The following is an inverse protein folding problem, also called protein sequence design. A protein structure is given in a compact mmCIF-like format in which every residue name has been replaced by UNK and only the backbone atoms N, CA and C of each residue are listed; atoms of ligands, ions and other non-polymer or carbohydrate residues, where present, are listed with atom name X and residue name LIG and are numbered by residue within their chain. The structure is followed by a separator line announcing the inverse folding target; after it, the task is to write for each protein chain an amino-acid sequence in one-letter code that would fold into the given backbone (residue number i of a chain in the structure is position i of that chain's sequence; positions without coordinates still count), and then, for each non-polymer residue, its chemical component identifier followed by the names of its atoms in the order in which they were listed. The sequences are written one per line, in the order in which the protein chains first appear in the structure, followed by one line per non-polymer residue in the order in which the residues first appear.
data_IF_727329584758
#
_entry.id   IF_727329584758
#
_cell.length_a   1.000
_cell.length_b   1.000
_cell.length_c   1.000
_cell.angle_alpha   90.00
_cell.angle_beta   90.00
_cell.angle_gamma   90.00
#
_symmetry.space_group_name_H-M   'P 1'
#
loop_
_entity.id
_entity.type
_entity.pdbx_description
1 polymer ?
#
# COMPACT_ATOMS: atom_id res chain seq x y z
N UNK A 1 18.84 1.29 2.35
CA UNK A 1 17.71 0.22 1.85
C UNK A 1 16.47 0.28 2.52
N UNK A 2 16.63 -0.02 3.82
CA UNK A 2 15.04 0.32 5.12
C UNK A 2 13.96 0.95 4.25
N UNK A 3 14.42 2.41 3.93
CA UNK A 3 13.42 3.09 3.87
C UNK A 3 12.90 3.31 2.07
N UNK A 4 13.16 3.24 1.30
CA UNK A 4 13.01 1.95 0.08
C UNK A 4 11.86 1.15 -0.08
N UNK A 5 12.11 0.43 0.87
CA UNK A 5 11.45 -0.98 1.26
C UNK A 5 9.91 -0.62 1.73
N UNK A 6 9.75 0.91 2.58
CA UNK A 6 8.61 1.08 3.19
C UNK A 6 7.98 1.41 2.45
N UNK A 7 8.79 2.43 1.32
CA UNK A 7 8.00 3.81 0.56
C UNK A 7 6.29 3.16 -0.20
N UNK A 8 6.88 1.92 -1.03
CA UNK A 8 5.48 1.78 -1.69
C UNK A 8 4.14 1.19 -0.62
N UNK A 9 4.56 0.73 0.54
CA UNK A 9 3.66 0.44 1.29
C UNK A 9 2.66 1.59 2.21
N UNK A 10 3.58 2.87 1.84
CA UNK A 10 2.57 4.88 2.10
C UNK A 10 2.08 4.74 0.53
N UNK A 11 2.82 4.98 -0.72
CA UNK A 11 2.12 4.99 -1.70
C UNK A 11 1.33 4.61 -2.50
N UNK A 12 1.56 2.95 -2.52
CA UNK A 12 0.43 2.49 -3.27
C UNK A 12 -1.02 2.52 -2.53
N UNK A 13 -1.16 2.41 -1.44
CA UNK A 13 -2.70 2.41 -0.11
C UNK A 13 -3.11 3.73 -0.55
N UNK A 14 -2.18 4.46 -0.83
CA UNK A 14 -2.41 6.05 -1.24
C UNK A 14 -2.86 6.63 -2.74
N UNK A 15 -2.17 6.05 -4.01
CA UNK A 15 -2.67 6.25 -4.99
C UNK A 15 -3.89 5.39 -5.50
N UNK A 16 -4.13 4.23 -4.69
CA UNK A 16 -5.29 2.86 -4.63
C UNK A 16 -6.70 4.05 -3.90
N UNK A 17 -6.09 4.52 -2.78
CA UNK A 17 -7.30 5.20 -2.24
C UNK A 17 -7.94 6.88 -3.02
N UNK A 18 -6.94 7.49 -3.87
CA UNK A 18 -7.13 8.35 -4.60
C UNK A 18 -8.24 7.57 -6.48
N UNK A 19 -7.30 6.57 -6.88
CA UNK A 19 -7.88 5.82 -8.15
C UNK A 19 -9.24 5.43 -8.13
N UNK A 20 -9.41 5.06 -6.61
CA UNK A 20 -10.97 4.18 -6.11
C UNK A 20 -11.89 5.76 -5.34
N UNK A 21 -11.69 6.57 -4.99
CA UNK A 21 -12.55 7.80 -4.70
C UNK A 21 -13.54 7.78 -5.24
N UNK A 22 -13.67 7.60 -6.46
CA UNK A 22 -15.72 7.84 -7.31
C UNK A 22 -15.88 6.91 -7.47
N UNK A 23 -15.60 5.20 -6.82
CA UNK A 23 -16.21 4.13 -8.20
C UNK A 23 -16.48 3.54 -6.27
N UNK A 24 -17.65 4.09 -5.69
CA UNK A 24 -18.20 3.00 -4.47
C UNK A 24 -18.61 2.03 -4.21
N UNK A 25 -18.97 1.20 -5.96
CA UNK A 25 -19.64 -0.05 -5.88
C UNK A 25 -18.75 -0.84 -5.57
N UNK A 26 -17.35 -1.02 -4.82
CA UNK A 26 -16.86 -1.81 -4.38
C UNK A 26 -15.85 -1.82 -3.17
N UNK A 27 -16.41 -1.75 -2.39
CA UNK A 27 -15.37 -1.31 -0.86
C UNK A 27 -14.12 -2.23 -0.57
N UNK A 28 -13.88 -3.86 -1.04
CA UNK A 28 -13.43 -4.72 -0.90
C UNK A 28 -11.97 -4.88 -2.18
N UNK A 29 -12.45 -4.07 -3.50
CA UNK A 29 -11.43 -3.76 -4.55
C UNK A 29 -10.02 -3.15 -4.58
N UNK A 30 -10.33 -1.64 -3.80
CA UNK A 30 -9.16 -1.37 -3.32
C UNK A 30 -8.01 -2.24 -2.68
N UNK A 31 -8.71 -2.79 -1.37
CA UNK A 31 -8.00 -3.54 -0.53
C UNK A 31 -6.94 -4.69 -1.55
N UNK A 32 -7.95 -5.34 -2.75
CA UNK A 32 -7.68 -6.67 -3.29
C UNK A 32 -6.27 -5.99 -4.22
N UNK A 33 -6.72 -5.02 -5.09
CA UNK A 33 -5.58 -4.30 -5.58
C UNK A 33 -4.19 -4.16 -4.87
N UNK A 34 -4.12 -3.49 -3.76
CA UNK A 34 -3.59 -3.16 -2.78
C UNK A 34 -2.49 -4.01 -2.38
N UNK A 35 -2.98 -5.16 -1.86
CA UNK A 35 -2.53 -6.67 -1.44
C UNK A 35 -2.11 -7.34 -2.94
N UNK A 36 -2.51 -7.46 -4.11
CA UNK A 36 -2.26 -7.95 -5.32
C UNK A 36 -0.62 -7.40 -5.59
N UNK A 37 -0.69 -6.16 -5.60
CA UNK A 37 0.51 -5.44 -5.47
C UNK A 37 1.77 -5.38 -4.42
N UNK A 38 1.75 -4.96 -3.29
CA UNK A 38 2.44 -5.70 -1.95
C UNK A 38 2.89 -6.74 -1.89
N UNK A 39 1.77 -7.91 -2.03
CA UNK A 39 2.96 -9.27 -1.68
C UNK A 39 3.63 -9.85 -2.46
N UNK A 40 4.35 -9.24 -4.02
CA UNK A 40 5.09 -9.55 -4.45
C UNK A 40 6.19 -8.62 -4.36
N UNK A 41 6.30 -7.40 -3.76
CA UNK A 41 7.10 -6.34 -3.77
C UNK A 41 8.24 -6.98 -2.83
N UNK A 42 8.05 -7.72 -2.01
CA UNK A 42 9.77 -8.02 -1.05
C UNK A 42 9.99 -9.23 -1.82
N UNK A 43 9.85 -9.80 -2.97
CA UNK A 43 10.94 -10.10 -3.97
C UNK A 43 11.68 -9.58 -4.74
N UNK A 44 10.68 -8.63 -5.61
CA UNK A 44 11.32 -8.09 -6.02
C UNK A 44 12.34 -7.05 -5.56
N UNK A 45 12.21 -6.43 -4.40
CA UNK A 45 13.43 -6.35 -3.83
C UNK A 45 14.53 -6.57 -3.74
N UNK A 46 14.77 -7.86 -3.07
CA UNK A 46 15.15 -9.04 -3.21
C UNK A 46 16.12 -9.13 -4.44
N UNK A 47 15.37 -9.19 -5.91
CA UNK A 47 15.78 -9.92 -7.19
C UNK A 47 16.64 -8.12 -7.08
N UNK A 48 16.22 -7.09 -7.39
CA UNK A 48 16.77 -5.82 -7.23
C UNK A 48 18.32 -5.72 -6.50
N UNK A 49 18.25 -5.69 -5.28
CA UNK A 49 19.40 -5.92 -4.53
C UNK A 49 20.46 -6.85 -4.46
N UNK A 50 20.18 -8.04 -5.23
CA UNK A 50 20.83 -8.82 -6.01
C UNK A 50 21.53 -8.44 -7.46
N UNK A 51 20.55 -8.27 -7.93
CA UNK A 51 21.12 -7.44 -9.41
C UNK A 51 21.99 -6.16 -9.41
N UNK A 52 21.77 -5.40 -8.09
CA UNK A 52 22.85 -4.52 -8.03
C UNK A 52 23.82 -4.61 -7.27
N UNK A 53 23.97 -5.30 -6.02
CA UNK A 53 25.11 -5.84 -5.39
C UNK A 53 24.86 -7.39 -5.51
N UNK A 54 25.55 -8.10 -6.14
CA UNK A 54 25.33 -9.60 -6.47
C UNK A 54 26.52 -10.01 -4.84
N UNK A 55 25.69 -10.95 -4.35
CA UNK A 55 26.32 -11.45 -3.30
C UNK A 55 27.92 -12.05 -3.44
N UNK A 56 28.91 -12.02 -2.80
CA UNK A 56 29.94 -12.75 -2.74
C UNK A 56 29.66 -14.07 -2.30
N UNK A 57 30.50 -14.99 -3.16
CA UNK A 57 30.24 -16.16 -3.52
C UNK A 57 30.96 -16.79 -2.31
N UNK A 58 30.47 -17.42 -1.15
CA UNK A 58 30.34 -18.38 0.04
C UNK A 58 29.21 -18.44 0.62
N UNK A 59 29.51 -19.78 1.78
CA UNK A 59 28.13 -20.22 1.83
C UNK A 59 28.36 -19.08 3.13
N UNK A 60 26.79 -18.66 3.30
CA UNK A 60 26.01 -17.41 3.88
C UNK A 60 25.23 -18.40 4.89
N UNK A 61 25.35 -18.28 6.31
CA UNK A 61 25.14 -18.76 7.63
C UNK A 61 23.83 -17.99 7.65
N UNK A 62 22.95 -18.04 7.48
CA UNK A 62 21.66 -17.40 7.51
C UNK A 62 20.65 -16.47 6.26
N UNK A 63 19.67 -16.84 5.92
CA UNK A 63 18.94 -16.21 4.77
C UNK A 63 18.26 -14.87 5.33
N UNK A 64 19.06 -13.64 5.36
CA UNK A 64 18.52 -12.65 5.77
C UNK A 64 17.38 -12.00 4.75
N UNK A 65 17.22 -12.43 3.65
CA UNK A 65 16.07 -12.66 2.48
C UNK A 65 14.60 -12.72 2.90
N UNK A 66 14.94 -14.30 3.61
CA UNK A 66 13.72 -14.45 4.08
C UNK A 66 13.03 -13.59 5.51
N UNK A 67 13.91 -13.20 6.22
CA UNK A 67 13.99 -12.16 7.41
C UNK A 67 13.25 -11.32 7.02
N UNK A 68 13.66 -10.67 5.71
CA UNK A 68 13.39 -9.18 5.41
C UNK A 68 11.66 -9.29 4.40
N UNK A 69 11.49 -10.30 4.28
CA UNK A 69 10.39 -11.55 3.36
C UNK A 69 8.90 -11.58 4.71
N UNK A 70 9.78 -12.23 5.60
CA UNK A 70 8.84 -12.09 6.63
C UNK A 70 8.50 -11.24 7.78
N UNK A 71 9.30 -10.05 7.50
CA UNK A 71 8.94 -9.29 8.61
C UNK A 71 8.36 -7.85 7.70
N UNK A 72 8.33 -8.32 5.92
CA UNK A 72 7.53 -7.65 5.49
C UNK A 72 5.86 -7.84 5.18
N UNK A 73 5.20 -9.13 5.61
CA UNK A 73 4.17 -9.88 5.55
C UNK A 73 3.51 -9.57 7.02
N UNK A 74 4.01 -9.40 8.09
CA UNK A 74 3.99 -9.81 9.58
C UNK A 74 3.66 -8.13 9.82
N UNK A 75 4.76 -7.11 9.59
CA UNK A 75 4.39 -5.88 9.61
C UNK A 75 3.69 -4.55 8.89
N UNK A 76 4.80 -4.82 7.40
CA UNK A 76 3.93 -3.77 6.51
C UNK A 76 2.95 -3.71 5.77
N UNK A 77 2.68 -5.31 5.53
CA UNK A 77 1.25 -5.50 4.84
C UNK A 77 0.18 -5.29 5.52
N UNK A 78 -0.05 -5.63 6.79
CA UNK A 78 -1.04 -5.10 7.94
C UNK A 78 -1.24 -3.55 7.75
N UNK A 79 0.23 -3.14 7.83
CA UNK A 79 0.51 -1.18 8.58
C UNK A 79 -0.30 -0.89 6.55
N UNK A 80 -0.11 -1.09 5.45
CA UNK A 80 -0.25 -1.03 4.06
C UNK A 80 -2.06 -1.18 4.04
N UNK A 81 -2.39 -1.72 4.95
CA UNK A 81 -4.01 -2.26 4.68
C UNK A 81 -4.57 -1.38 5.73
N UNK A 82 -4.02 -0.88 6.91
CA UNK A 82 -4.77 -0.25 7.80
C UNK A 82 -4.60 1.44 6.85
N UNK A 83 -3.19 1.66 6.30
CA UNK A 83 -3.50 3.06 5.71
C UNK A 83 -4.59 3.19 4.89
N UNK A 84 -4.63 2.01 3.96
CA UNK A 84 -5.87 1.71 3.12
C UNK A 84 -6.88 2.63 3.36
N UNK A 85 -7.45 1.17 4.63
CA UNK A 85 -8.75 1.65 5.23
C UNK A 85 -8.75 3.41 5.67
N UNK A 86 -7.75 3.78 6.81
CA UNK A 86 -7.73 5.50 6.92
C UNK A 86 -7.93 6.24 5.77
N UNK A 87 -7.16 6.08 4.63
CA UNK A 87 -7.17 6.94 3.71
C UNK A 87 -8.67 6.69 2.51
N UNK A 88 -9.07 5.72 2.50
CA UNK A 88 -11.05 5.29 2.38
C UNK A 88 -11.53 5.94 3.24
N UNK A 89 -11.38 6.13 4.30
CA UNK A 89 -12.50 6.67 5.40
C UNK A 89 -12.61 8.13 5.27
N UNK A 90 -10.78 8.47 5.21
CA UNK A 90 -10.74 10.32 4.65
C UNK A 90 -11.67 10.98 3.92
N UNK A 91 -11.08 9.92 2.53
CA UNK A 91 -12.11 10.15 1.00
C UNK A 91 -13.10 9.94 0.68
N UNK A 92 -13.52 8.56 1.16
CA UNK A 92 -15.22 8.45 1.38
C UNK A 92 -16.41 8.72 1.62
N UNK A 93 -15.42 9.72 2.82
CA UNK A 93 -16.69 10.36 3.46
C UNK A 93 -15.88 11.77 3.76
N UNK A 94 -16.78 12.62 2.62
CA UNK A 94 -16.53 13.83 2.62
C UNK A 94 -17.29 14.21 4.41
N UNK A 95 -16.51 14.95 5.09
CA UNK A 95 -17.04 15.30 6.33
C UNK A 95 -19.07 15.53 6.45
N UNK A 96 -19.69 14.93 7.13
CA UNK A 96 -21.10 15.32 7.30
C UNK A 96 -21.33 16.87 7.72
N UNK A 97 -21.13 17.73 6.95
CA UNK A 97 -21.32 19.24 6.96
C UNK A 97 -21.12 20.21 5.27
N UNK A 98 -21.06 19.14 4.00
CA UNK A 98 -20.39 20.21 3.26
C UNK A 98 -21.84 20.22 1.92
N UNK A 99 -22.74 19.69 2.67
CA UNK A 99 -24.14 19.90 1.71
C UNK A 99 -25.25 20.84 2.13
N UNK A 100 -25.16 21.63 3.28
CA UNK A 100 -26.15 22.43 3.55
C UNK A 100 -26.11 23.85 3.23
N UNK A 101 -25.75 24.12 1.55
CA UNK A 101 -25.70 25.82 1.34
C UNK A 101 -25.73 25.26 -0.33
N UNK A 102 -26.17 25.14 -0.79
CA UNK A 102 -26.21 25.25 -2.75
C UNK A 102 -27.31 24.29 -2.76
N UNK A 103 -28.54 24.89 -2.96
CA UNK A 103 -29.63 24.68 -3.73
C UNK A 103 -30.56 25.64 -4.22
N UNK A 104 -30.07 26.63 -4.73
CA UNK A 104 -31.47 27.44 -5.64
C UNK A 104 -32.20 26.86 -6.26
N UNK A 105 -33.44 27.19 -6.63
CA UNK A 105 -33.87 27.98 -7.16
C UNK A 105 -35.24 27.46 -7.50
N UNK A 106 -36.91 28.33 -7.35
CA UNK A 106 -37.53 28.63 -8.14
C UNK A 106 -38.17 27.51 -9.10
N UNK A 107 -39.97 27.00 -9.30
CA UNK A 107 -40.56 27.38 -10.02
C UNK A 107 -41.81 26.88 -9.06
#
# INVERSE_FOLDING_TARGET
MGLLVCLPYFFIPLLVALAFKKRNRAKYLPFLVTTLILIPYPWLILLLENYFNPPPPGPRCGMPELGLILGAFIFLLPLALLLQFIFNRIWANPAPGADTKGGTTSA
#
